data_IF_683999857120
#
_entry.id   IF_683999857120
#
_cell.length_a   1.000
_cell.length_b   1.000
_cell.length_c   1.000
_cell.angle_alpha   90.00
_cell.angle_beta   90.00
_cell.angle_gamma   90.00
#
_symmetry.space_group_name_H-M   'P 1'
#
loop_
_entity.id
_entity.type
_entity.pdbx_description
1 polymer ?
#
# COMPACT_ATOMS: atom_id res chain seq x y z
N UNK A 1 -19.10 -29.75 -8.94
CA UNK A 1 -18.84 -30.76 -9.60
C UNK A 1 -19.69 -31.19 -10.64
N UNK A 2 -19.43 -31.62 -12.09
CA UNK A 2 -20.00 -32.52 -12.87
C UNK A 2 -20.03 -33.52 -12.87
N UNK A 3 -20.59 -34.38 -13.76
CA UNK A 3 -20.35 -35.74 -14.07
C UNK A 3 -19.44 -36.45 -14.57
N UNK A 4 -18.38 -36.06 -14.66
CA UNK A 4 -17.07 -36.70 -15.41
C UNK A 4 -15.95 -36.75 -14.86
N UNK A 5 -15.96 -36.08 -13.30
CA UNK A 5 -15.05 -36.66 -12.99
C UNK A 5 -13.22 -36.00 -12.73
N UNK A 6 -13.30 -35.10 -13.80
CA UNK A 6 -12.45 -34.24 -14.61
C UNK A 6 -12.73 -32.86 -14.25
N UNK A 7 -11.28 -32.16 -13.06
CA UNK A 7 -11.52 -30.73 -13.09
C UNK A 7 -11.57 -29.78 -14.10
N UNK A 8 -12.73 -28.89 -14.35
CA UNK A 8 -11.99 -27.78 -15.17
C UNK A 8 -11.20 -27.40 -15.66
N UNK A 9 -10.50 -27.38 -15.02
CA UNK A 9 -8.50 -26.30 -14.93
C UNK A 9 -8.22 -27.42 -15.97
N UNK A 10 -7.47 -28.99 -15.83
CA UNK A 10 -7.08 -29.90 -16.66
C UNK A 10 -7.72 -30.14 -17.92
N UNK A 11 -8.96 -30.01 -17.60
CA UNK A 11 -9.56 -29.74 -19.53
C UNK A 11 -9.40 -28.65 -20.42
N UNK A 12 -9.29 -27.67 -19.65
CA UNK A 12 -8.93 -26.16 -20.13
C UNK A 12 -7.65 -26.34 -20.63
N UNK A 13 -6.92 -26.63 -19.30
CA UNK A 13 -5.26 -27.09 -20.19
C UNK A 13 -4.82 -27.88 -21.26
N UNK A 14 -5.20 -28.74 -21.53
CA UNK A 14 -5.66 -29.80 -22.41
C UNK A 14 -5.91 -29.27 -23.75
N UNK A 15 -6.79 -28.06 -23.84
CA UNK A 15 -7.04 -27.36 -25.07
C UNK A 15 -6.21 -26.04 -25.43
N UNK A 16 -5.43 -26.27 -24.56
CA UNK A 16 -4.21 -24.92 -24.66
C UNK A 16 -3.29 -25.01 -26.38
N UNK A 17 -3.33 -26.60 -26.82
CA UNK A 17 -2.28 -26.96 -27.86
C UNK A 17 -3.55 -26.51 -28.96
N UNK A 18 -4.15 -26.69 -29.10
CA UNK A 18 -5.28 -26.98 -30.02
C UNK A 18 -5.10 -25.00 -31.10
N UNK A 19 -5.32 -24.18 -30.87
CA UNK A 19 -5.42 -22.99 -31.59
C UNK A 19 -4.86 -21.57 -30.97
N UNK A 20 -3.71 -20.63 -31.26
CA UNK A 20 -3.24 -19.72 -30.88
C UNK A 20 -4.63 -18.81 -29.89
N UNK A 21 -5.73 -18.79 -30.45
CA UNK A 21 -6.73 -18.34 -30.24
C UNK A 21 -7.54 -19.36 -28.96
N UNK A 22 -7.52 -20.49 -28.37
CA UNK A 22 -7.52 -21.12 -27.69
C UNK A 22 -6.69 -20.60 -26.66
N UNK A 23 -5.24 -20.67 -27.26
CA UNK A 23 -4.20 -19.94 -25.97
C UNK A 23 -4.07 -18.76 -25.22
N UNK A 24 -4.85 -17.50 -26.03
CA UNK A 24 -5.33 -16.24 -25.40
C UNK A 24 -6.69 -16.55 -24.43
N UNK A 25 -7.90 -16.98 -24.99
CA UNK A 25 -8.60 -17.51 -24.07
C UNK A 25 -8.71 -17.95 -23.04
N UNK A 26 -8.08 -19.12 -22.67
CA UNK A 26 -7.81 -20.02 -21.43
C UNK A 26 -6.86 -19.26 -20.58
N UNK A 27 -5.87 -18.99 -21.05
CA UNK A 27 -5.02 -17.72 -20.52
C UNK A 27 -5.47 -16.71 -19.69
N UNK A 28 -6.27 -15.98 -20.54
CA UNK A 28 -7.17 -15.06 -20.12
C UNK A 28 -8.65 -15.93 -19.05
N UNK A 29 -8.68 -16.50 -19.00
CA UNK A 29 -9.60 -17.10 -17.93
C UNK A 29 -8.93 -17.54 -17.03
N UNK A 30 -7.83 -18.19 -17.27
CA UNK A 30 -7.20 -18.61 -16.08
C UNK A 30 -6.30 -17.67 -15.19
N UNK A 31 -5.75 -16.05 -15.77
CA UNK A 31 -5.42 -15.14 -15.43
C UNK A 31 -6.97 -14.78 -14.34
N UNK A 32 -8.17 -14.41 -15.02
CA UNK A 32 -9.32 -13.81 -14.18
C UNK A 32 -9.85 -14.28 -12.90
N UNK A 33 -9.46 -15.94 -13.31
CA UNK A 33 -10.05 -16.76 -12.06
C UNK A 33 -9.11 -17.18 -11.11
N UNK A 34 -7.42 -16.99 -11.24
CA UNK A 34 -6.58 -16.89 -10.16
C UNK A 34 -6.79 -15.92 -9.25
N UNK A 35 -7.70 -15.78 -8.03
CA UNK A 35 -7.81 -14.55 -7.37
C UNK A 35 -7.47 -14.76 -5.93
N UNK A 36 -7.41 -16.44 -5.58
CA UNK A 36 -6.98 -16.91 -3.85
C UNK A 36 -5.87 -18.06 -3.97
N UNK A 37 -5.69 -18.00 -2.80
CA UNK A 37 -4.50 -19.12 -2.45
C UNK A 37 -5.37 -20.21 -2.97
N UNK A 38 -6.04 -20.98 -2.76
CA UNK A 38 -6.75 -22.03 -2.95
C UNK A 38 -6.83 -21.79 -4.53
N UNK A 39 -6.80 -21.11 -5.37
CA UNK A 39 -7.20 -21.05 -6.74
C UNK A 39 -5.38 -21.23 -7.88
N UNK A 40 -4.34 -20.89 -6.94
CA UNK A 40 -3.08 -20.90 -6.77
C UNK A 40 -2.57 -22.33 -6.89
N UNK A 41 -2.99 -22.84 -5.81
CA UNK A 41 -2.06 -24.26 -5.49
C UNK A 41 -2.47 -25.03 -6.43
N UNK A 42 -4.13 -24.79 -6.87
CA UNK A 42 -4.41 -25.76 -7.74
C UNK A 42 -4.53 -25.82 -9.25
N UNK A 43 -4.04 -24.52 -9.52
CA UNK A 43 -3.21 -24.17 -10.73
C UNK A 43 -1.90 -25.09 -10.75
N UNK A 44 -1.31 -24.96 -9.96
CA UNK A 44 0.15 -25.98 -9.43
C UNK A 44 0.15 -27.44 -9.54
N UNK A 45 -1.20 -27.44 -8.75
CA UNK A 45 -1.48 -29.48 -8.89
C UNK A 45 -2.21 -29.45 -9.65
N UNK A 46 -2.50 -28.90 -10.71
CA UNK A 46 -3.00 -29.65 -11.83
C UNK A 46 -2.07 -29.12 -13.55
N UNK A 47 -0.27 -29.06 -13.20
CA UNK A 47 0.39 -28.97 -13.84
C UNK A 47 0.46 -28.34 -15.07
N UNK A 48 -0.21 -26.68 -14.39
CA UNK A 48 -0.59 -25.63 -15.52
C UNK A 48 0.76 -24.88 -15.88
N UNK A 49 2.19 -25.06 -15.04
CA UNK A 49 3.55 -24.26 -15.55
C UNK A 49 3.73 -25.36 -16.69
N UNK A 50 3.84 -26.48 -16.82
CA UNK A 50 4.30 -27.18 -17.96
C UNK A 50 3.56 -26.86 -19.26
N UNK A 51 2.52 -25.93 -19.04
CA UNK A 51 1.61 -25.55 -20.11
C UNK A 51 1.99 -24.39 -20.01
N UNK A 52 1.88 -23.38 -19.21
CA UNK A 52 2.64 -21.58 -19.57
C UNK A 52 3.66 -21.17 -19.87
N UNK A 53 4.28 -22.34 -19.23
CA UNK A 53 6.02 -21.98 -19.62
C UNK A 53 6.45 -21.51 -20.75
N UNK A 54 5.26 -21.97 -22.25
CA UNK A 54 6.05 -22.26 -23.48
C UNK A 54 5.14 -21.11 -24.09
N UNK A 55 4.23 -20.87 -23.47
CA UNK A 55 3.28 -19.60 -23.86
C UNK A 55 4.07 -18.82 -23.27
N UNK A 56 4.70 -18.17 -22.77
CA UNK A 56 5.37 -17.19 -22.58
C UNK A 56 6.40 -16.68 -23.46
N UNK A 57 6.85 -17.95 -24.02
CA UNK A 57 8.19 -17.81 -25.46
C UNK A 57 7.49 -17.80 -26.41
N UNK A 58 5.78 -17.95 -26.74
CA UNK A 58 5.37 -18.48 -27.65
C UNK A 58 5.56 -16.86 -29.26
N UNK A 59 6.14 -15.98 -28.43
CA UNK A 59 6.49 -15.04 -29.44
C UNK A 59 4.88 -13.99 -30.14
N UNK A 60 4.45 -14.19 -28.84
CA UNK A 60 2.89 -14.06 -29.86
C UNK A 60 2.15 -12.90 -28.28
N UNK A 61 2.43 -11.61 -29.13
CA UNK A 61 1.80 -10.37 -27.49
C UNK A 61 0.42 -10.99 -26.40
N UNK A 62 -0.28 -11.05 -27.73
CA UNK A 62 -1.91 -11.84 -27.26
C UNK A 62 -1.85 -12.97 -26.31
N UNK A 63 -0.79 -13.65 -26.57
CA UNK A 63 -0.69 -14.86 -25.78
C UNK A 63 -0.30 -14.78 -24.58
N UNK A 64 1.21 -14.07 -24.72
CA UNK A 64 2.27 -13.77 -23.52
C UNK A 64 1.42 -12.80 -22.71
N UNK A 65 0.97 -11.87 -22.49
CA UNK A 65 0.65 -11.05 -21.84
C UNK A 65 -0.57 -11.57 -20.62
N UNK A 66 -1.83 -12.15 -21.04
CA UNK A 66 -2.29 -12.84 -19.95
C UNK A 66 -1.52 -14.00 -19.29
N UNK A 67 -0.62 -14.81 -19.97
CA UNK A 67 0.08 -15.89 -19.51
C UNK A 67 0.87 -15.41 -18.50
N UNK A 68 1.32 -13.96 -18.67
CA UNK A 68 2.38 -13.14 -17.79
C UNK A 68 1.59 -12.82 -16.02
N UNK A 69 -0.04 -12.36 -16.58
CA UNK A 69 -0.43 -11.79 -16.26
C UNK A 69 -1.07 -12.88 -14.77
N UNK A 70 -1.23 -14.09 -15.54
CA UNK A 70 -1.93 -15.38 -14.86
C UNK A 70 -0.67 -15.87 -14.27
N UNK A 71 0.71 -15.85 -14.47
CA UNK A 71 1.89 -16.13 -13.50
C UNK A 71 2.30 -15.32 -12.68
N UNK A 72 1.67 -13.94 -12.72
CA UNK A 72 2.29 -13.08 -11.45
C UNK A 72 0.87 -13.14 -10.43
N UNK A 73 -0.64 -13.53 -10.98
CA UNK A 73 -1.27 -13.87 -9.80
C UNK A 73 -1.01 -15.39 -9.38
N UNK A 74 -0.72 -15.97 -10.00
CA UNK A 74 -0.46 -17.35 -9.00
C UNK A 74 0.88 -17.21 -8.44
N UNK A 75 1.45 -16.55 -8.22
CA UNK A 75 2.80 -16.35 -7.10
C UNK A 75 2.68 -15.10 -6.04
N UNK A 76 1.57 -14.53 -6.18
CA UNK A 76 1.06 -13.48 -5.33
C UNK A 76 0.64 -14.10 -3.69
N UNK A 77 2.07 -13.78 -3.15
CA UNK A 77 1.86 -14.08 -1.04
C UNK A 77 2.32 -15.16 -0.99
N UNK A 78 2.39 -16.08 -2.20
CA UNK A 78 2.15 -17.61 -2.16
C UNK A 78 3.73 -18.18 -2.46
N UNK A 79 4.36 -18.80 -0.97
CA UNK A 79 5.67 -19.60 -1.50
C UNK A 79 5.80 -20.43 -2.00
N UNK A 80 5.37 -21.77 -1.69
CA UNK A 80 4.93 -22.95 -2.29
C UNK A 80 5.31 -22.86 -4.05
N UNK A 81 3.99 -21.85 -4.68
CA UNK A 81 3.79 -21.83 -6.02
C UNK A 81 5.34 -20.96 -6.20
N UNK A 82 5.83 -19.50 -5.75
CA UNK A 82 6.61 -19.42 -5.75
C UNK A 82 8.40 -20.18 -5.86
N UNK A 83 8.32 -20.94 -5.46
CA UNK A 83 9.67 -22.06 -5.30
C UNK A 83 9.39 -22.65 -6.22
N UNK A 84 8.44 -23.52 -6.48
CA UNK A 84 8.50 -24.21 -7.76
C UNK A 84 8.39 -23.50 -8.91
N UNK A 85 8.46 -22.41 -9.27
CA UNK A 85 8.54 -21.77 -10.19
C UNK A 85 10.16 -21.26 -10.52
N UNK A 86 10.31 -20.92 -9.98
CA UNK A 86 12.12 -20.71 -9.23
C UNK A 86 12.96 -21.87 -9.49
N UNK A 87 12.45 -22.65 -9.57
CA UNK A 87 13.05 -24.36 -9.73
C UNK A 87 13.04 -24.45 -11.57
N UNK A 88 12.57 -23.85 -12.00
CA UNK A 88 12.08 -23.90 -13.69
C UNK A 88 13.53 -21.90 -14.02
N UNK A 89 14.79 -22.78 -14.29
CA UNK A 89 15.42 -21.85 -14.77
C UNK A 89 15.07 -20.73 -15.66
N UNK A 90 14.87 -21.68 -16.99
CA UNK A 90 14.69 -21.79 -18.01
C UNK A 90 13.44 -20.47 -18.23
N UNK A 91 12.09 -20.66 -17.40
CA UNK A 91 10.87 -19.56 -17.10
C UNK A 91 11.61 -18.67 -16.61
N UNK A 92 12.12 -18.65 -15.86
CA UNK A 92 12.93 -17.35 -14.96
C UNK A 92 13.58 -16.73 -16.07
N UNK A 93 14.61 -16.89 -16.81
CA UNK A 93 15.19 -15.87 -18.07
C UNK A 93 14.65 -15.68 -19.43
N UNK A 94 13.09 -16.63 -19.46
CA UNK A 94 12.28 -15.99 -20.11
C UNK A 94 11.54 -14.71 -19.57
N UNK A 95 11.36 -14.91 -18.57
CA UNK A 95 10.52 -13.70 -17.79
C UNK A 95 11.43 -12.09 -17.95
N UNK A 96 12.47 -12.87 -17.32
CA UNK A 96 14.02 -11.73 -17.45
C UNK A 96 13.90 -11.02 -18.72
N UNK A 97 13.60 -11.92 -19.96
CA UNK A 97 14.40 -11.27 -21.62
C UNK A 97 12.55 -10.47 -21.90
N UNK A 98 11.67 -10.80 -20.97
CA UNK A 98 10.29 -9.86 -21.32
C UNK A 98 10.29 -7.97 -20.46
N UNK A 99 11.49 -7.97 -19.66
CA UNK A 99 12.19 -7.26 -19.34
C UNK A 99 12.67 -5.75 -20.30
N UNK A 100 13.05 -6.43 -21.17
CA UNK A 100 13.68 -6.06 -22.40
C UNK A 100 13.17 -4.67 -22.96
N UNK A 101 14.07 -3.50 -22.75
CA UNK A 101 13.42 -2.17 -23.41
C UNK A 101 12.66 -2.25 -24.87
N UNK A 102 12.91 -2.96 -25.61
CA UNK A 102 12.59 -3.56 -26.83
C UNK A 102 10.91 -4.02 -26.53
N UNK A 103 10.37 -4.29 -26.09
CA UNK A 103 9.34 -5.28 -25.43
C UNK A 103 8.34 -3.44 -25.02
N UNK A 104 6.91 -3.78 -25.22
CA UNK A 104 5.68 -2.89 -24.70
C UNK A 104 5.85 -2.55 -23.13
N UNK A 105 5.76 -1.50 -22.63
CA UNK A 105 6.02 -1.23 -21.25
C UNK A 105 4.72 -2.05 -20.39
N UNK A 106 4.11 -2.65 -20.66
CA UNK A 106 2.67 -3.49 -19.92
C UNK A 106 3.49 -4.72 -19.94
N UNK A 107 4.51 -5.25 -20.74
CA UNK A 107 4.85 -6.49 -20.73
C UNK A 107 5.73 -6.43 -19.74
N UNK A 108 6.70 -5.88 -19.88
CA UNK A 108 7.90 -4.92 -19.01
C UNK A 108 7.22 -5.02 -17.66
N UNK A 109 6.23 -4.69 -17.39
CA UNK A 109 5.29 -4.31 -16.22
C UNK A 109 5.18 -5.72 -15.41
N UNK A 110 4.56 -6.30 -15.98
CA UNK A 110 3.53 -7.69 -15.83
C UNK A 110 5.11 -8.45 -15.23
N UNK A 111 5.99 -8.22 -16.31
CA UNK A 111 7.02 -9.17 -15.85
C UNK A 111 8.03 -9.12 -14.77
N UNK A 112 8.10 -7.86 -14.56
CA UNK A 112 8.84 -6.97 -13.43
C UNK A 112 7.80 -7.69 -12.30
N UNK A 113 6.72 -7.65 -12.32
CA UNK A 113 5.70 -7.68 -11.08
C UNK A 113 6.03 -9.57 -10.67
N UNK A 114 5.88 -10.60 -11.76
CA UNK A 114 6.39 -11.95 -11.17
C UNK A 114 7.63 -11.84 -10.28
N UNK A 115 8.62 -10.89 -11.10
CA UNK A 115 9.93 -11.15 -10.51
C UNK A 115 10.25 -10.51 -9.15
N UNK A 116 9.11 -9.58 -8.73
CA UNK A 116 9.06 -8.88 -7.70
C UNK A 116 8.15 -10.07 -6.50
N UNK A 117 7.12 -10.85 -6.86
CA UNK A 117 6.44 -11.55 -6.41
C UNK A 117 7.31 -13.44 -5.82
N UNK A 118 8.41 -13.10 -6.67
CA UNK A 118 9.11 -14.39 -6.76
C UNK A 118 10.34 -14.07 -5.84
N UNK A 119 10.85 -12.70 -5.61
CA UNK A 119 11.56 -11.88 -4.49
C UNK A 119 10.80 -11.65 -3.25
N UNK A 120 9.35 -11.54 -3.33
CA UNK A 120 8.80 -10.69 -2.25
C UNK A 120 8.56 -12.30 -1.14
N UNK A 121 8.63 -13.56 -1.77
CA UNK A 121 8.11 -15.24 -0.98
C UNK A 121 9.52 -15.62 -0.30
N UNK A 122 10.59 -14.47 -1.02
CA UNK A 122 12.07 -15.54 -0.71
C UNK A 122 13.01 -16.14 -1.59
N UNK A 123 12.00 -16.73 -2.33
CA UNK A 123 12.80 -17.65 -3.94
C UNK A 123 13.89 -17.32 -4.71
N UNK A 124 13.71 -15.81 -4.70
CA UNK A 124 14.89 -15.08 -5.86
C UNK A 124 15.60 -13.97 -4.78
N UNK A 125 16.65 -14.33 -4.12
CA UNK A 125 17.46 -13.29 -3.34
C UNK A 125 17.70 -11.98 -3.88
N UNK A 126 17.08 -10.99 -2.71
CA UNK A 126 17.70 -9.65 -3.59
C UNK A 126 18.72 -9.43 -4.05
N UNK A 127 20.16 -10.01 -3.61
CA UNK A 127 21.35 -9.30 -3.99
C UNK A 127 21.84 -10.19 -5.44
N UNK A 128 20.15 -10.77 -5.82
CA UNK A 128 20.27 -11.51 -7.19
C UNK A 128 20.52 -10.06 -8.39
N UNK A 129 21.51 -10.27 -9.60
CA UNK A 129 21.25 -9.35 -10.31
C UNK A 129 19.68 -9.08 -11.33
N UNK A 130 19.25 -10.15 -11.08
CA UNK A 130 18.03 -10.23 -11.96
C UNK A 130 17.16 -9.20 -10.80
N UNK A 131 16.92 -9.28 -9.50
CA UNK A 131 15.93 -8.73 -8.71
C UNK A 131 17.26 -7.14 -8.68
N UNK A 132 17.89 -6.85 -8.49
CA UNK A 132 18.70 -5.54 -7.43
C UNK A 132 19.44 -4.80 -9.25
N UNK A 133 19.54 -5.16 -10.05
CA UNK A 133 19.62 -4.62 -11.44
C UNK A 133 18.42 -4.34 -12.19
N UNK A 134 18.14 -5.50 -12.77
CA UNK A 134 16.60 -5.74 -13.68
C UNK A 134 16.02 -5.07 -13.08
N UNK A 135 15.24 -5.74 -12.50
CA UNK A 135 13.95 -5.62 -11.64
C UNK A 135 13.77 -4.23 -11.51
N UNK A 136 14.80 -3.99 -10.10
CA UNK A 136 14.59 -2.52 -9.89
C UNK A 136 15.01 -1.52 -11.20
N UNK A 137 15.94 -1.68 -11.72
CA UNK A 137 16.14 -0.93 -12.82
C UNK A 137 14.97 -0.69 -14.02
N UNK A 138 14.41 -1.69 -14.12
CA UNK A 138 12.73 -1.69 -15.21
C UNK A 138 11.62 -1.05 -14.17
N UNK A 139 11.34 -0.87 -13.08
CA UNK A 139 10.63 -0.21 -12.25
C UNK A 139 10.70 0.89 -12.03
N UNK A 140 12.40 1.32 -11.85
CA UNK A 140 12.55 2.83 -11.45
C UNK A 140 12.70 3.50 -12.95
N UNK A 141 12.59 2.89 -13.87
CA UNK A 141 12.45 3.41 -15.27
C UNK A 141 10.86 3.49 -15.94
N UNK A 142 10.15 2.26 -15.18
CA UNK A 142 8.52 2.88 -15.15
C UNK A 142 8.15 4.12 -14.30
N UNK A 143 8.47 4.67 -13.48
CA UNK A 143 8.52 6.13 -12.94
C UNK A 143 8.69 7.21 -13.67
N UNK A 144 9.85 7.08 -14.12
CA UNK A 144 10.11 8.38 -15.45
C UNK A 144 9.02 9.13 -16.00
N UNK A 145 8.98 10.70 -16.32
CA UNK A 145 7.61 11.67 -16.60
C UNK A 145 7.66 11.75 -17.94
N UNK A 146 8.28 10.50 -18.73
CA UNK A 146 8.24 10.47 -20.21
C UNK A 146 7.22 9.80 -20.72
N UNK A 147 6.52 8.51 -19.26
CA UNK A 147 5.73 7.78 -19.50
C UNK A 147 4.20 8.04 -19.44
N UNK A 148 3.12 7.26 -19.97
CA UNK A 148 1.75 7.10 -19.43
C UNK A 148 1.55 7.18 -17.95
N UNK A 149 1.05 7.77 -17.29
CA UNK A 149 0.43 8.26 -16.57
C UNK A 149 0.10 6.63 -15.36
N UNK A 150 -0.63 6.04 -16.30
CA UNK A 150 -0.78 4.78 -15.56
C UNK A 150 0.12 3.77 -15.75
N UNK A 151 1.38 3.94 -16.19
CA UNK A 151 2.45 3.37 -15.68
C UNK A 151 3.20 3.53 -15.02
N UNK A 152 3.02 4.85 -14.96
CA UNK A 152 4.01 5.52 -13.30
C UNK A 152 3.82 5.11 -12.01
N UNK A 153 1.82 5.04 -12.02
CA UNK A 153 1.47 4.41 -10.96
C UNK A 153 1.82 3.13 -10.73
N UNK A 154 1.62 2.39 -11.58
CA UNK A 154 1.98 0.85 -11.67
C UNK A 154 3.33 0.16 -11.68
N UNK A 155 3.93 1.11 -11.45
CA UNK A 155 5.68 1.18 -11.86
C UNK A 155 6.11 1.35 -10.17
N UNK A 156 5.87 2.57 -9.58
CA UNK A 156 5.78 3.16 -8.85
C UNK A 156 5.29 2.07 -7.16
N UNK A 157 3.85 1.34 -7.43
CA UNK A 157 3.53 0.75 -6.68
C UNK A 157 4.13 -0.97 -6.66
N UNK A 158 4.41 -1.25 -7.83
CA UNK A 158 5.52 -2.39 -7.42
C UNK A 158 6.55 -2.35 -6.83
N UNK A 159 7.58 -1.30 -7.21
CA UNK A 159 8.94 -0.88 -6.78
C UNK A 159 8.50 -0.97 -5.29
N UNK A 160 7.69 0.37 -5.08
CA UNK A 160 7.67 -0.34 -3.54
C UNK A 160 6.72 -1.27 -2.76
N UNK A 161 5.91 -2.20 -3.60
CA UNK A 161 5.89 -3.69 -2.94
C UNK A 161 7.29 -4.21 -2.94
N UNK A 162 8.27 -4.26 -4.02
CA UNK A 162 9.77 -5.04 -4.03
C UNK A 162 10.76 -4.59 -3.01
N UNK A 163 10.84 -3.15 -2.70
CA UNK A 163 11.89 -3.10 -1.53
C UNK A 163 11.26 -2.67 -0.09
N UNK A 164 10.26 -2.70 -0.15
CA UNK A 164 9.42 -2.53 1.45
C UNK A 164 9.90 -3.58 2.47
N UNK A 165 10.44 -4.63 2.29
CA UNK A 165 11.40 -5.40 3.41
C UNK A 165 12.65 -5.23 3.05
N UNK A 166 13.39 -4.82 2.22
CA UNK A 166 14.52 -5.21 2.05
C UNK A 166 15.38 -4.18 1.85
N UNK A 167 16.58 -3.82 3.05
CA UNK A 167 17.28 -2.72 2.94
C UNK A 167 18.12 -2.36 2.25
N UNK A 168 18.63 -3.35 1.60
CA UNK A 168 19.74 -3.61 0.33
C UNK A 168 18.70 -2.74 -0.53
N UNK A 169 18.02 -3.40 -1.33
CA UNK A 169 17.04 -2.90 -2.25
C UNK A 169 16.62 -1.26 -1.89
N UNK A 170 16.43 -0.65 -0.68
CA UNK A 170 16.02 0.75 -0.56
C UNK A 170 17.16 1.64 -1.05
N UNK A 171 18.43 1.06 -0.45
CA UNK A 171 19.71 1.81 -0.97
C UNK A 171 19.78 1.60 -2.42
N UNK A 172 19.63 0.62 -2.67
CA UNK A 172 19.70 0.31 -3.99
C UNK A 172 18.98 1.69 -5.17
N UNK A 173 17.53 1.39 -4.91
CA UNK A 173 16.70 2.13 -4.97
C UNK A 173 17.30 3.53 -5.12
N UNK A 174 17.07 3.74 -4.03
CA UNK A 174 17.61 5.11 -3.70
C UNK A 174 17.99 6.10 -4.04
N UNK A 175 19.26 5.19 -4.87
CA UNK A 175 20.51 5.83 -5.61
C UNK A 175 20.28 5.78 -7.61
N UNK A 176 19.15 4.90 -7.53
CA UNK A 176 18.91 4.55 -8.75
C UNK A 176 18.11 6.21 -9.41
N UNK A 177 18.72 6.09 -10.89
CA UNK A 177 18.29 7.28 -11.54
C UNK A 177 17.53 8.34 -11.70
N UNK A 178 17.84 9.03 -9.93
CA UNK A 178 17.35 9.81 -9.46
C UNK A 178 15.41 9.76 -8.92
N UNK A 179 15.48 8.61 -8.97
CA UNK A 179 13.80 8.11 -8.21
C UNK A 179 13.61 9.04 -7.43
N UNK A 180 13.73 9.34 -6.26
CA UNK A 180 13.70 10.15 -5.05
C UNK A 180 13.24 11.77 -5.75
N UNK A 181 13.56 12.28 -6.60
CA UNK A 181 13.16 13.45 -7.32
C UNK A 181 12.21 13.11 -8.20
N UNK A 182 12.43 12.03 -9.14
CA UNK A 182 10.82 11.70 -9.85
C UNK A 182 9.89 11.32 -9.12
N UNK A 183 10.02 10.92 -7.74
CA UNK A 183 8.96 10.63 -6.79
C UNK A 183 8.47 12.00 -6.42
N UNK A 184 9.16 12.92 -6.12
CA UNK A 184 8.48 14.01 -5.48
C UNK A 184 7.93 14.78 -6.58
N UNK A 185 8.19 14.83 -7.88
CA UNK A 185 7.20 15.32 -8.99
C UNK A 185 5.77 15.13 -8.76
N UNK A 186 5.54 13.28 -8.50
CA UNK A 186 4.33 13.17 -8.48
C UNK A 186 3.39 13.83 -7.76
N UNK A 187 3.78 14.52 -5.95
CA UNK A 187 3.34 15.02 -5.16
C UNK A 187 2.47 16.59 -5.80
N UNK A 188 3.49 16.75 -7.16
CA UNK A 188 2.92 17.81 -7.22
C UNK A 188 1.58 17.85 -8.45
N UNK A 189 1.61 17.07 -8.87
CA UNK A 189 0.02 16.32 -9.87
C UNK A 189 -0.78 16.84 -9.35
N UNK A 190 -2.03 17.98 -10.26
CA UNK A 190 -3.24 17.85 -9.39
C UNK A 190 -4.24 17.47 -10.84
N UNK A 191 -5.30 17.52 -10.09
CA UNK A 191 -6.83 17.24 -11.27
C UNK A 191 -6.68 16.51 -12.67
N UNK A 192 -5.53 15.73 -13.15
CA UNK A 192 -5.66 14.74 -13.89
C UNK A 192 -6.68 13.72 -13.81
N UNK A 193 -8.20 14.52 -14.76
CA UNK A 193 -8.97 13.04 -14.97
C UNK A 193 -8.87 12.48 -16.11
N UNK A 194 -8.62 11.94 -16.43
CA UNK A 194 -8.37 11.24 -17.96
C UNK A 194 -9.07 9.61 -17.57
N UNK A 195 -9.38 8.94 -18.46
CA UNK A 195 -10.22 8.23 -19.16
C UNK A 195 -9.05 6.69 -18.99
N UNK A 196 -9.27 5.80 -18.07
CA UNK A 196 -8.36 4.54 -18.05
C UNK A 196 -8.44 3.55 -19.21
N UNK A 197 -7.24 3.54 -19.58
CA UNK A 197 -6.97 2.56 -20.71
C UNK A 197 -7.95 1.17 -20.57
N UNK A 198 -7.98 0.44 -19.46
CA UNK A 198 -8.30 -0.61 -19.13
C UNK A 198 -10.31 -0.65 -18.70
N UNK A 199 -10.54 0.20 -18.07
CA UNK A 199 -11.20 0.39 -17.39
C UNK A 199 -12.61 1.12 -17.71
N UNK A 200 -12.07 1.94 -18.98
CA UNK A 200 -12.99 3.18 -19.74
C UNK A 200 -13.55 4.21 -18.64
N UNK A 201 -13.21 3.68 -17.23
CA UNK A 201 -13.48 4.85 -16.44
C UNK A 201 -12.70 5.91 -16.44
N UNK A 202 -13.79 7.19 -15.56
CA UNK A 202 -12.89 8.21 -15.43
C UNK A 202 -11.54 8.23 -14.03
N UNK A 203 -10.97 8.39 -14.29
CA UNK A 203 -9.58 8.06 -13.03
C UNK A 203 -9.00 9.48 -12.83
N UNK A 204 -8.73 9.60 -11.66
CA UNK A 204 -8.08 11.11 -10.68
C UNK A 204 -6.29 11.18 -10.92
N UNK A 205 -5.78 11.05 -11.88
CA UNK A 205 -4.61 10.34 -12.51
C UNK A 205 -3.89 11.58 -11.20
N UNK A 206 -3.93 12.53 -10.65
CA UNK A 206 -3.50 13.81 -9.66
C UNK A 206 -3.43 12.76 -8.34
N UNK A 207 -4.50 12.10 -7.86
CA UNK A 207 -4.25 11.34 -6.25
C UNK A 207 -4.02 10.03 -6.70
N UNK A 208 -3.98 9.15 -8.17
CA UNK A 208 -3.03 8.12 -7.66
C UNK A 208 -1.77 8.51 -7.77
N UNK A 209 -1.31 9.26 -8.68
CA UNK A 209 0.12 9.56 -8.56
C UNK A 209 0.73 9.85 -7.56
N UNK A 210 0.11 10.76 -6.43
CA UNK A 210 0.14 11.25 -5.33
C UNK A 210 0.28 9.82 -3.99
N UNK A 211 -0.59 8.92 -4.54
CA UNK A 211 -0.61 7.85 -3.37
C UNK A 211 0.30 6.84 -4.06
N UNK A 212 0.69 6.59 -4.92
CA UNK A 212 1.77 5.76 -5.34
C UNK A 212 3.10 6.55 -4.94
N UNK A 213 3.26 7.59 -5.20
CA UNK A 213 4.49 8.48 -4.90
C UNK A 213 5.00 8.17 -3.65
N UNK A 214 3.94 8.13 -2.28
CA UNK A 214 3.92 8.45 -1.34
C UNK A 214 3.91 6.60 -0.65
N UNK A 215 3.80 5.40 -1.11
CA UNK A 215 3.85 4.32 -1.04
C UNK A 215 5.38 3.56 -1.28
N UNK A 216 5.93 4.27 -2.47
CA UNK A 216 7.23 4.27 -3.29
C UNK A 216 8.36 4.71 -1.90
N UNK A 217 7.68 6.19 -1.11
CA UNK A 217 8.84 6.80 -0.61
C UNK A 217 8.81 5.73 1.06
N UNK A 218 7.55 5.33 1.07
CA UNK A 218 7.19 4.78 2.51
C UNK A 218 8.17 3.43 2.45
N UNK A 219 8.38 2.87 1.10
CA UNK A 219 9.14 1.48 0.99
C UNK A 219 10.39 2.29 1.21
N UNK A 220 10.89 3.16 0.18
CA UNK A 220 12.19 3.35 1.36
C UNK A 220 12.43 3.84 2.00
N UNK A 221 12.23 4.42 2.40
CA UNK A 221 12.37 5.02 4.16
C UNK A 221 12.18 4.23 4.78
N UNK A 222 11.55 2.75 5.09
CA UNK A 222 11.11 1.98 6.15
C UNK A 222 12.23 1.53 6.50
N UNK A 223 13.02 1.18 6.78
CA UNK A 223 14.41 0.61 7.30
C UNK A 223 15.75 0.86 7.16
N UNK A 224 15.83 1.86 6.55
CA UNK A 224 17.05 2.79 6.06
C UNK A 224 17.40 4.46 6.35
N UNK A 225 17.82 4.55 7.66
CA UNK A 225 18.09 6.05 8.38
C UNK A 225 18.88 7.16 7.23
N UNK A 226 19.72 6.71 6.47
CA UNK A 226 20.65 7.95 5.76
C UNK A 226 19.67 7.82 4.82
N UNK A 227 18.68 6.81 4.19
CA UNK A 227 17.56 7.52 3.06
C UNK A 227 16.50 8.34 3.97
N UNK A 228 16.38 8.57 5.12
CA UNK A 228 15.24 9.38 5.96
C UNK A 228 15.76 10.54 6.02
N UNK A 229 17.17 10.68 6.35
CA UNK A 229 17.88 11.82 6.41
C UNK A 229 17.79 13.00 4.93
N UNK A 230 18.09 12.00 4.44
CA UNK A 230 18.24 12.52 2.76
C UNK A 230 17.01 13.05 2.26
N UNK A 231 16.03 11.99 2.75
CA UNK A 231 14.38 12.88 1.98
C UNK A 231 14.06 13.97 2.72
N UNK A 232 14.26 13.84 4.34
CA UNK A 232 14.21 15.53 5.05
C UNK A 232 15.26 16.42 4.81
N UNK A 233 16.22 15.95 4.03
CA UNK A 233 16.83 17.28 2.93
C UNK A 233 16.66 18.37 2.41
N UNK A 234 15.44 17.44 1.81
CA UNK A 234 14.87 17.90 0.57
C UNK A 234 13.69 19.24 0.51
N UNK A 235 14.06 20.39 -0.70
CA UNK A 235 13.53 21.35 -0.25
C UNK A 235 11.94 21.33 -0.52
N UNK A 236 11.02 20.13 -0.53
CA UNK A 236 9.42 20.51 -0.38
C UNK A 236 9.31 19.32 1.11
N UNK A 237 10.47 20.00 2.36
CA UNK A 237 9.88 19.61 3.86
C UNK A 237 8.87 19.12 4.44
N UNK A 238 7.49 20.00 4.38
CA UNK A 238 6.35 19.58 4.45
C UNK A 238 5.27 18.31 3.61
N UNK A 239 5.93 17.84 2.58
CA UNK A 239 4.95 17.35 2.00
C UNK A 239 6.39 15.68 2.32
N UNK A 240 7.20 15.52 2.13
CA UNK A 240 8.72 14.58 2.52
C UNK A 240 8.32 14.05 3.80
N UNK A 241 8.07 14.88 4.47
CA UNK A 241 7.72 14.94 6.08
C UNK A 241 6.53 14.24 6.58
N UNK A 242 5.48 14.55 5.49
CA UNK A 242 4.14 14.21 5.59
C UNK A 242 4.36 13.07 4.83
N UNK A 243 5.32 12.15 4.02
CA UNK A 243 5.37 11.02 3.04
C UNK A 243 6.01 10.40 4.56
N UNK A 244 7.26 10.71 4.89
CA UNK A 244 8.31 9.90 5.81
C UNK A 244 7.50 9.40 7.35
N UNK A 245 6.49 10.52 7.69
CA UNK A 245 5.86 10.49 8.93
C UNK A 245 4.57 9.35 8.96
N UNK A 246 3.39 9.63 7.94
CA UNK A 246 2.74 8.53 7.24
C UNK A 246 3.48 6.92 7.44
N UNK A 247 4.34 6.81 6.21
CA UNK A 247 4.76 5.80 5.95
C UNK A 247 5.88 4.88 6.85
N UNK A 248 6.63 6.00 8.06
CA UNK A 248 7.17 5.38 9.13
C UNK A 248 5.99 4.06 10.05
N UNK A 249 5.00 4.52 9.61
CA UNK A 249 3.95 4.17 10.67
C UNK A 249 2.98 2.92 9.12
N UNK A 250 3.21 2.60 8.65
CA UNK A 250 2.91 1.63 7.55
C UNK A 250 3.61 0.31 7.74
N UNK A 251 4.42 0.50 8.27
CA UNK A 251 5.50 -0.57 8.52
C UNK A 251 5.01 -1.45 9.58
N UNK A 252 4.11 -0.73 10.75
CA UNK A 252 3.59 -1.44 12.13
C UNK A 252 1.92 -1.71 11.37
N UNK A 253 1.83 -1.98 10.63
CA UNK A 253 0.35 -3.33 10.07
C UNK A 253 -0.81 -2.59 10.24
N UNK A 254 -1.81 -1.47 10.17
CA UNK A 254 -2.41 -0.52 10.67
C UNK A 254 -3.32 0.12 9.61
N UNK A 255 -3.67 -0.35 8.67
CA UNK A 255 -4.96 0.43 7.56
C UNK A 255 -5.64 -0.55 7.85
N UNK A 256 -6.77 -0.08 8.82
CA UNK A 256 -8.09 -0.70 8.76
C UNK A 256 -9.03 -1.21 7.21
N UNK A 257 -8.74 -0.27 6.14
CA UNK A 257 -9.23 -0.28 4.89
C UNK A 257 -8.55 -1.64 4.32
N UNK A 258 -7.37 -2.46 4.98
CA UNK A 258 -6.48 -3.75 4.28
C UNK A 258 -7.27 -4.96 4.90
N UNK A 259 -7.54 -4.87 6.37
CA UNK A 259 -8.29 -5.90 6.76
C UNK A 259 -9.81 -6.03 6.71
N UNK A 260 -10.66 -5.15 6.20
CA UNK A 260 -12.04 -5.31 5.86
C UNK A 260 -12.41 -6.25 4.37
N UNK A 261 -10.86 -6.09 3.84
CA UNK A 261 -11.09 -7.22 2.34
C UNK A 261 -11.32 -8.56 2.59
N UNK A 262 -10.64 -8.78 3.89
CA UNK A 262 -10.45 -10.01 4.38
C UNK A 262 -10.99 -11.06 4.94
N UNK A 263 -12.50 -10.75 5.11
CA UNK A 263 -13.17 -10.98 6.31
C UNK A 263 -14.63 -10.90 5.80
N UNK A 264 -15.46 -11.20 4.86
CA UNK A 264 -16.66 -11.55 4.44
C UNK A 264 -17.62 -12.73 5.01
N UNK A 265 -17.39 -12.60 6.44
CA UNK A 265 -18.79 -13.31 7.48
C UNK A 265 -18.94 -12.20 8.57
N UNK A 266 -20.24 -12.58 8.47
CA UNK A 266 -21.85 -11.30 8.97
C UNK A 266 -21.30 -11.64 10.60
N UNK A 267 -21.60 -10.62 11.15
CA UNK A 267 -22.09 -10.66 12.58
C UNK A 267 -20.76 -10.83 13.50
N UNK A 268 -20.32 -9.64 13.83
CA UNK A 268 -19.73 -9.37 14.94
C UNK A 268 -19.57 -8.12 15.36
N UNK A 269 -20.27 -7.46 16.90
CA UNK A 269 -19.81 -6.63 17.05
C UNK A 269 -18.37 -5.93 16.93
N UNK A 270 -17.93 -4.46 16.89
CA UNK A 270 -17.21 -3.67 17.03
C UNK A 270 -16.10 -3.93 18.31
N UNK A 271 -15.55 -5.12 18.34
CA UNK A 271 -14.02 -5.07 19.20
C UNK A 271 -12.87 -4.65 18.24
N UNK A 272 -12.52 -3.37 19.33
CA UNK A 272 -11.46 -2.94 18.91
C UNK A 272 -10.21 -3.71 18.94
N UNK A 273 -9.14 -4.02 17.96
CA UNK A 273 -8.27 -5.01 18.30
C UNK A 273 -7.25 -4.19 19.16
N UNK A 274 -7.12 -4.79 20.51
CA UNK A 274 -6.02 -4.28 21.47
C UNK A 274 -4.42 -5.27 20.44
N UNK A 275 -3.79 -4.31 20.14
CA UNK A 275 -2.52 -4.87 19.25
C UNK A 275 -1.51 -5.13 19.99
N UNK A 276 -0.58 -6.32 19.83
CA UNK A 276 0.06 -6.54 20.72
C UNK A 276 1.68 -5.95 20.09
N UNK A 277 2.06 -4.87 20.49
CA UNK A 277 3.13 -4.61 20.68
C UNK A 277 4.25 -4.69 19.94
N UNK A 278 4.81 -4.83 18.83
CA UNK A 278 6.17 -4.65 18.37
C UNK A 278 6.83 -3.34 18.42
N UNK A 279 7.86 -3.36 19.11
CA UNK A 279 8.83 -2.37 19.38
C UNK A 279 9.76 -2.18 18.32
N UNK A 280 9.45 -1.93 17.21
CA UNK A 280 10.18 -0.56 16.32
C UNK A 280 10.76 0.44 17.61
N UNK A 281 11.78 0.78 16.70
CA UNK A 281 12.60 1.67 18.19
C UNK A 281 12.15 3.11 17.82
N UNK A 282 11.81 3.11 19.43
CA UNK A 282 10.68 4.69 19.67
C UNK A 282 11.57 5.70 20.04
N UNK A 283 13.02 5.30 19.71
CA UNK A 283 13.72 6.36 20.22
C UNK A 283 14.28 7.29 18.70
N UNK A 284 13.94 6.67 17.73
CA UNK A 284 14.23 7.67 16.08
C UNK A 284 12.70 8.22 16.04
N UNK A 285 11.25 8.18 16.51
CA UNK A 285 10.23 8.95 16.01
C UNK A 285 10.55 9.87 17.16
N UNK A 286 10.80 9.69 18.51
CA UNK A 286 11.19 11.00 19.32
C UNK A 286 12.00 11.50 18.30
N UNK A 287 13.15 11.59 18.27
CA UNK A 287 14.11 11.83 17.67
C UNK A 287 13.65 12.92 16.50
N UNK A 288 13.05 12.44 15.91
CA UNK A 288 12.54 13.09 14.48
C UNK A 288 11.73 14.04 14.67
N UNK A 289 10.61 13.86 15.39
CA UNK A 289 9.63 14.92 16.40
C UNK A 289 10.39 15.99 17.12
N UNK A 290 11.21 15.40 17.78
CA UNK A 290 11.97 16.41 18.71
C UNK A 290 12.68 18.01 17.64
N UNK A 291 12.98 17.18 16.35
CA UNK A 291 13.67 18.24 15.34
C UNK A 291 12.63 18.74 14.32
N UNK A 292 11.43 18.35 13.86
CA UNK A 292 10.37 18.56 13.13
C UNK A 292 8.85 18.37 13.44
N UNK A 293 8.76 17.91 14.71
CA UNK A 293 7.40 17.78 14.77
C UNK A 293 6.62 18.66 14.67
N UNK A 294 6.56 20.11 15.66
CA UNK A 294 5.34 20.95 14.79
C UNK A 294 5.09 21.43 13.29
N UNK A 295 6.38 21.07 12.57
CA UNK A 295 5.99 21.28 10.87
C UNK A 295 5.51 20.20 10.79
N UNK A 296 5.50 18.97 10.83
CA UNK A 296 5.12 17.56 10.90
C UNK A 296 3.48 17.27 11.08
N UNK A 297 3.22 17.96 12.29
CA UNK A 297 2.13 17.98 12.79
C UNK A 297 0.81 19.12 11.97
N UNK A 298 1.65 20.21 11.75
CA UNK A 298 0.81 21.43 11.22
C UNK A 298 0.40 20.60 9.81
N UNK A 299 1.33 20.25 8.86
CA UNK A 299 1.51 19.14 7.76
C UNK A 299 0.04 18.31 7.68
N UNK A 300 0.31 17.40 9.01
CA UNK A 300 -0.80 16.25 8.88
C UNK A 300 -2.18 17.11 9.10
N UNK A 301 -2.13 17.61 9.96
CA UNK A 301 -3.32 18.40 9.96
C UNK A 301 -3.92 19.30 8.81
N UNK A 302 -3.24 19.41 8.18
CA UNK A 302 -3.60 20.33 7.14
C UNK A 302 -4.44 19.34 5.74
N UNK A 303 -3.67 18.23 5.74
CA UNK A 303 -3.60 16.44 5.14
C UNK A 303 -5.49 16.21 5.68
N UNK A 304 -5.51 16.32 6.69
CA UNK A 304 -6.82 15.61 7.22
C UNK A 304 -8.13 16.38 6.77
N UNK A 305 -7.82 17.73 6.88
CA UNK A 305 -8.83 18.45 6.78
C UNK A 305 -9.31 18.93 5.09
N UNK A 306 -8.25 18.76 4.51
CA UNK A 306 -8.25 18.53 2.69
C UNK A 306 -9.39 18.45 2.37
N UNK A 307 -10.12 19.11 1.51
CA UNK A 307 -11.32 18.19 1.18
C UNK A 307 -11.42 17.40 -0.79
N UNK A 308 -10.27 17.68 -0.76
CA UNK A 308 -9.58 17.41 -2.23
C UNK A 308 -8.73 16.20 -2.41
N UNK A 309 -8.38 15.82 -1.07
CA UNK A 309 -7.84 14.47 -1.10
C UNK A 309 -7.95 13.17 -1.14
N UNK A 310 -7.70 12.38 -1.64
CA UNK A 310 -8.48 10.79 -1.82
C UNK A 310 -8.55 10.53 0.13
N UNK A 311 -9.89 9.89 0.17
CA UNK A 311 -9.92 9.16 1.74
C UNK A 311 -9.41 8.55 2.17
N UNK A 312 -8.09 7.67 1.19
CA UNK A 312 -7.46 6.21 1.69
C UNK A 312 -5.97 7.50 2.63
N UNK A 313 -5.29 8.78 2.00
CA UNK A 313 -4.27 9.50 2.01
C UNK A 313 -4.69 10.11 3.79
N UNK A 314 -6.33 10.62 3.56
CA UNK A 314 -6.86 11.25 5.07
C UNK A 314 -6.51 9.67 5.69
N UNK A 315 -6.97 8.55 5.50
CA UNK A 315 -6.45 7.55 6.25
C UNK A 315 -4.73 7.48 7.45
N UNK A 316 -4.36 7.58 6.55
CA UNK A 316 -2.84 7.39 6.48
C UNK A 316 -2.59 8.37 7.40
N UNK A 317 -2.63 9.60 7.36
CA UNK A 317 -2.59 11.08 8.11
C UNK A 317 -3.19 10.76 9.01
N UNK A 318 -4.48 10.09 9.41
CA UNK A 318 -5.42 9.78 10.75
C UNK A 318 -4.26 8.81 11.53
N UNK A 319 -4.01 7.81 10.65
CA UNK A 319 -2.82 6.24 11.68
C UNK A 319 -1.95 7.50 11.87
N UNK A 320 -0.91 7.92 10.79
CA UNK A 320 0.55 8.72 11.06
C UNK A 320 0.19 9.57 12.54
N UNK A 321 -0.85 10.43 12.77
CA UNK A 321 -1.09 11.43 14.09
C UNK A 321 -1.49 10.47 14.85
N UNK A 322 -1.93 8.98 15.02
CA UNK A 322 -2.59 8.37 16.17
C UNK A 322 -1.00 7.81 16.66
N UNK A 323 -0.21 7.58 15.96
CA UNK A 323 0.98 6.82 16.22
C UNK A 323 1.98 8.21 17.00
N UNK A 324 2.03 8.81 16.46
CA UNK A 324 2.66 10.33 17.04
C UNK A 324 1.99 10.61 18.17
N UNK A 325 0.51 10.20 18.66
CA UNK A 325 0.01 10.50 19.73
C UNK A 325 -0.20 9.56 20.72
N UNK A 326 0.82 8.63 20.38
CA UNK A 326 1.24 7.44 21.49
C UNK A 326 2.60 8.10 21.99
N UNK A 327 3.12 8.70 21.34
CA UNK A 327 4.88 9.25 21.85
C UNK A 327 4.43 10.68 22.68
N UNK A 328 5.02 10.41 24.21
CA UNK A 328 4.82 11.68 24.86
C UNK A 328 5.05 13.43 24.66
N UNK A 329 6.52 13.19 23.52
CA UNK A 329 6.92 14.61 23.54
C UNK A 329 5.88 14.75 22.35
N UNK A 330 5.47 14.33 21.70
CA UNK A 330 4.26 14.38 20.20
C UNK A 330 2.89 14.98 21.23
N UNK A 331 2.85 14.16 21.75
CA UNK A 331 1.31 14.15 22.48
C UNK A 331 1.31 15.73 23.12
N UNK A 332 1.99 16.10 23.71
CA UNK A 332 1.91 17.51 24.57
C UNK A 332 1.79 18.63 22.77
N UNK A 333 2.70 18.56 21.73
CA UNK A 333 2.41 19.26 21.06
C UNK A 333 1.05 19.28 20.46
N UNK A 334 0.48 18.28 20.09
CA UNK A 334 -1.19 17.81 19.46
C UNK A 334 -2.28 18.69 20.56
N UNK A 335 -1.96 18.10 21.62
CA UNK A 335 -3.15 18.47 22.56
C UNK A 335 -2.88 20.33 22.68
N UNK A 336 -1.37 20.66 22.32
CA UNK A 336 -1.33 21.99 21.91
C UNK A 336 -2.64 22.94 20.99
N UNK A 337 -3.00 22.00 19.95
CA UNK A 337 -3.24 22.82 18.94
C UNK A 337 -5.05 22.69 18.80
N UNK A 338 -5.37 22.88 19.62
CA UNK A 338 -7.08 22.88 20.13
C UNK A 338 -7.84 23.45 18.34
N UNK A 339 -7.29 24.28 17.70
CA UNK A 339 -8.06 24.51 16.68
C UNK A 339 -8.07 23.76 15.40
N UNK A 340 -6.82 23.56 15.59
CA UNK A 340 -6.56 21.95 14.38
C UNK A 340 -7.67 20.91 14.84
N UNK A 341 -7.69 20.70 15.91
CA UNK A 341 -8.62 19.69 16.17
C UNK A 341 -9.73 19.18 16.47
N UNK A 342 -10.57 20.97 16.60
CA UNK A 342 -11.55 21.19 16.61
C UNK A 342 -12.21 21.06 14.85
N UNK A 343 -11.16 21.67 13.94
CA UNK A 343 -11.96 21.80 12.71
C UNK A 343 -11.65 20.38 12.42
N UNK A 344 -10.62 19.86 12.39
CA UNK A 344 -10.40 18.36 12.26
C UNK A 344 -12.14 17.29 12.70
N UNK A 345 -11.80 17.53 14.14
CA UNK A 345 -13.63 17.01 14.20
C UNK A 345 -15.06 17.45 13.34
N UNK A 346 -14.74 18.93 13.19
CA UNK A 346 -15.64 19.03 12.40
C UNK A 346 -15.69 18.55 10.76
N UNK A 347 -14.59 18.41 10.51
CA UNK A 347 -14.55 18.04 8.86
C UNK A 347 -15.13 16.28 9.19
N UNK A 348 -14.19 15.80 10.01
CA UNK A 348 -14.32 13.96 10.07
C UNK A 348 -16.11 13.81 10.74
N UNK A 349 -16.62 14.61 11.16
CA UNK A 349 -18.06 14.51 11.42
C UNK A 349 -18.74 15.27 10.14
N UNK A 350 -18.82 15.76 9.59
CA UNK A 350 -19.20 16.83 8.41
C UNK A 350 -19.40 16.24 6.90
N UNK A 351 -18.76 15.31 6.86
CA UNK A 351 -18.47 14.47 6.04
C UNK A 351 -18.55 12.95 5.97
N UNK A 352 -19.04 12.32 7.53
CA UNK A 352 -18.80 10.85 7.75
C UNK A 352 -20.54 10.95 7.96
N UNK A 353 -21.13 11.85 8.62
CA UNK A 353 -22.85 11.71 9.25
C UNK A 353 -23.81 12.37 7.93
N UNK A 354 -23.41 12.10 6.83
CA UNK A 354 -24.64 11.58 5.73
C UNK A 354 -25.26 10.43 5.31
N UNK A 355 -26.54 10.26 5.54
CA UNK A 355 -27.06 8.93 5.65
C UNK A 355 -27.23 8.40 4.36
N UNK A 356 -26.39 8.77 3.07
CA UNK A 356 -26.29 8.60 1.46
C UNK A 356 -24.85 7.67 1.05
N UNK A 357 -23.61 7.70 1.87
CA UNK A 357 -22.66 7.48 2.03
C UNK A 357 -21.82 7.35 2.70
N UNK A 358 -21.86 6.49 3.88
CA UNK A 358 -20.72 6.08 5.11
C UNK A 358 -19.54 5.83 4.82
N UNK A 359 -18.36 7.06 4.31
CA UNK A 359 -16.97 6.18 4.32
C UNK A 359 -16.61 5.32 5.30
N UNK A 360 -16.95 4.64 5.68
CA UNK A 360 -16.43 3.51 6.89
C UNK A 360 -14.74 3.67 7.18
N UNK A 361 -14.10 3.65 6.56
CA UNK A 361 -12.67 3.56 6.68
C UNK A 361 -11.44 4.59 7.34
N UNK A 362 -12.67 5.83 7.66
CA UNK A 362 -11.67 6.70 8.46
C UNK A 362 -12.95 6.93 9.64
N UNK A 363 -13.46 6.18 10.11
CA UNK A 363 -13.67 5.87 11.50
C UNK A 363 -12.73 5.45 12.43
N UNK A 364 -13.08 4.23 12.15
CA UNK A 364 -11.67 3.06 12.79
C UNK A 364 -10.50 4.14 13.25
N UNK A 365 -9.44 4.53 12.05
CA UNK A 365 -8.48 5.68 12.34
C UNK A 365 -8.48 7.17 13.31
N UNK A 366 -9.35 7.61 12.82
CA UNK A 366 -10.11 8.56 14.03
C UNK A 366 -10.38 8.39 15.26
N UNK A 367 -11.18 6.88 15.77
CA UNK A 367 -11.12 6.37 16.94
C UNK A 367 -9.61 6.51 17.44
N UNK A 368 -9.22 5.61 16.93
CA UNK A 368 -7.80 5.04 17.22
C UNK A 368 -6.89 6.44 17.99
N UNK A 369 -7.10 7.26 16.86
CA UNK A 369 -6.16 9.01 16.99
C UNK A 369 -6.93 9.62 18.17
N UNK A 370 -8.08 9.57 18.63
CA UNK A 370 -8.77 10.36 19.88
C UNK A 370 -8.35 9.56 21.30
N UNK A 371 -8.26 8.04 21.07
CA UNK A 371 -8.04 6.98 22.06
C UNK A 371 -6.54 7.40 22.88
N UNK A 372 -5.66 7.42 21.91
CA UNK A 372 -4.17 7.50 21.91
C UNK A 372 -3.88 8.72 22.24
N UNK A 373 -5.05 9.82 21.94
CA UNK A 373 -4.56 11.21 22.81
C UNK A 373 -4.70 11.59 24.39
N UNK A 374 -6.08 10.37 24.64
CA UNK A 374 -6.25 10.55 25.93
C UNK A 374 -5.80 9.38 27.16
N UNK A 375 -5.37 8.39 26.52
CA UNK A 375 -4.73 7.02 26.78
C UNK A 375 -2.79 7.59 27.61
N UNK A 376 -2.73 7.69 29.09
CA UNK A 376 -2.06 8.47 29.71
C UNK A 376 -0.81 7.24 29.61
N UNK A 377 0.05 8.24 29.47
CA UNK A 377 1.99 7.44 30.15
C UNK A 377 1.79 8.33 31.63
N UNK A 378 2.04 7.69 32.78
CA UNK A 378 2.52 7.42 34.23
C UNK A 378 2.49 8.72 34.78
N UNK A 379 2.29 9.57 34.12
CA UNK A 379 2.02 11.55 34.68
C UNK A 379 0.33 11.97 34.78
N UNK A 380 -0.48 10.87 34.14
CA UNK A 380 -1.64 10.06 35.01
C UNK A 380 -2.92 11.41 35.06
N UNK A 381 -2.67 13.21 34.93
CA UNK A 381 -4.10 13.86 35.19
C UNK A 381 -3.83 14.55 34.91
N UNK A 382 -2.87 15.46 34.12
CA UNK A 382 -3.32 16.71 33.88
C UNK A 382 -3.64 16.82 32.25
N UNK A 383 -3.06 16.00 31.53
CA UNK A 383 -3.06 16.39 30.09
C UNK A 383 -4.86 15.97 29.75
N UNK A 384 -4.84 14.58 30.07
CA UNK A 384 -6.72 14.66 29.79
C UNK A 384 -7.62 15.64 30.40
N UNK A 385 -7.30 16.28 31.27
CA UNK A 385 -7.78 17.55 32.07
C UNK A 385 -7.55 18.61 30.74
N UNK A 386 -6.60 18.76 30.65
CA UNK A 386 -6.39 19.66 29.48
C UNK A 386 -7.28 19.93 28.45
N UNK A 387 -6.75 19.20 27.95
CA UNK A 387 -7.81 18.65 26.67
C UNK A 387 -9.12 18.69 26.44
N UNK A 388 -10.18 17.86 27.77
CA UNK A 388 -11.16 18.27 28.20
C UNK A 388 -11.59 19.48 28.56
N UNK A 389 -11.05 20.38 29.33
CA UNK A 389 -11.51 21.96 29.36
C UNK A 389 -11.16 22.63 28.14
N UNK A 390 -9.90 22.05 27.25
CA UNK A 390 -9.87 23.36 25.78
C UNK A 390 -11.59 22.54 24.97
N UNK A 391 -11.80 21.25 24.85
CA UNK A 391 -12.40 20.85 23.61
C UNK A 391 -13.64 20.56 24.14
N UNK A 392 -13.91 20.43 25.25
CA UNK A 392 -15.11 19.82 26.36
C UNK A 392 -16.54 19.47 24.90
N UNK A 393 -17.13 20.78 24.84
CA UNK A 393 -18.68 20.69 24.29
C UNK A 393 -18.22 20.31 23.46
N UNK A 394 -17.29 20.18 22.03
CA UNK A 394 -17.16 19.60 20.66
C UNK A 394 -16.82 17.97 20.94
N UNK A 395 -15.63 17.97 22.16
CA UNK A 395 -14.81 16.68 21.87
C UNK A 395 -16.14 15.53 22.69
N UNK A 396 -17.10 16.20 23.23
CA UNK A 396 -18.17 15.17 24.07
C UNK A 396 -18.97 14.85 22.82
N UNK A 397 -19.53 15.75 22.40
CA UNK A 397 -20.18 15.45 21.34
C UNK A 397 -19.83 14.39 19.65
N UNK A 398 -18.76 14.68 19.86
CA UNK A 398 -18.21 14.07 18.57
C UNK A 398 -17.53 12.95 19.38
N UNK A 399 -17.24 12.40 20.13
CA UNK A 399 -17.41 10.79 20.81
C UNK A 399 -18.46 10.21 21.00
N UNK A 400 -18.90 11.21 21.57
CA UNK A 400 -21.02 10.68 21.83
C UNK A 400 -21.32 10.10 20.02
N UNK A 401 -21.57 11.03 19.46
CA UNK A 401 -21.11 10.78 17.59
C UNK A 401 -20.60 9.11 17.36
N UNK A 402 -19.46 9.31 17.86
CA UNK A 402 -18.59 8.46 17.36
C UNK A 402 -18.87 6.60 17.82
N UNK A 403 -19.91 6.69 19.31
CA UNK A 403 -20.04 5.98 19.45
C UNK A 403 -18.97 5.22 20.78
N UNK A 404 -17.79 5.81 21.01
CA UNK A 404 -16.61 5.78 21.84
C UNK A 404 -16.56 6.17 23.41
N UNK A 405 -17.77 6.93 23.42
CA UNK A 405 -18.66 7.28 24.84
C UNK A 405 -18.26 6.50 25.83
N UNK A 406 -19.26 5.49 24.99
CA UNK A 406 -19.57 3.88 25.96
C UNK A 406 -18.53 3.34 26.28
N UNK A 407 -17.54 3.27 25.74
CA UNK A 407 -15.73 2.46 25.71
C UNK A 407 -15.31 3.23 27.15
N UNK A 408 -15.11 4.64 26.55
CA UNK A 408 -13.96 5.67 27.50
C UNK A 408 -14.95 5.43 29.09
N UNK A 409 -16.23 5.67 29.14
CA UNK A 409 -16.80 5.25 30.31
C UNK A 409 -16.40 4.10 30.89
N UNK A 410 -16.54 2.86 30.21
CA UNK A 410 -16.15 1.76 30.60
C UNK A 410 -14.82 1.36 31.52
N UNK A 411 -13.90 2.05 30.62
CA UNK A 411 -12.44 2.63 31.21
C UNK A 411 -12.12 3.43 32.02
N UNK A 412 -13.31 4.13 32.90
CA UNK A 412 -13.00 4.84 34.02
C UNK A 412 -12.14 6.10 33.51
N UNK A 413 -12.11 6.53 32.10
CA UNK A 413 -11.00 7.66 31.62
C UNK A 413 -11.75 8.98 32.03
N UNK A 414 -13.20 9.02 32.29
CA UNK A 414 -14.07 10.11 32.21
C UNK A 414 -14.58 10.60 33.39
#
# INVERSE_FOLDING_TARGET
ENQHGSTYIPHLLSLLPCSLVCQECITTILEKGCNTRDHQMYLLESDALTFLSPLVASGCYRVQMPTLHCLANMCYKNPPVCSTIAEEPDLILMVVGLLARERPSEMQLAAAKVLTYLHRTGAIHARDPVINIKTIGTLVRMCKRDRPLEENVKGAETLAYLIEVDPDLQVQASITDHLMSTLQHYLHYTDVKKVSSCDKKEVDWGSEMKRAALLAFASLSANDEEIRDKMLQTSDKEVMVLAVTCLCNLVLDFSPSKQVFENEDRDTVMVVPRIDRRTGDRTVIDRMVKLLGSEIIDSLFRTIRCQNVHYEVIEQALCAISNMADGPSCKTHIIGRTDDLQAMMKFLTGTYYNEENPIRCLQVPAIQFFNNLVETFDDGKLHCSTLMTKCSSNLLAFLDALGVLKLLMTCNLL
#
